data_IF_966248904676
#
_entry.id   IF_966248904676
#
_cell.length_a   1.000
_cell.length_b   1.000
_cell.length_c   1.000
_cell.angle_alpha   90.00
_cell.angle_beta   90.00
_cell.angle_gamma   90.00
#
_symmetry.space_group_name_H-M   'P 1'
#
loop_
_entity.id
_entity.type
_entity.pdbx_description
1 polymer ?
#
# COMPACT_ATOMS: atom_id res chain seq x y z
N UNK A 1 -41.76 48.21 -11.00
CA UNK A 1 -41.50 46.76 -10.35
C UNK A 1 -40.99 46.24 -12.08
N UNK A 2 -40.38 45.17 -12.39
CA UNK A 2 -39.99 44.28 -11.38
C UNK A 2 -38.36 43.81 -11.28
N UNK A 3 -37.29 43.74 -10.69
CA UNK A 3 -36.14 43.37 -11.28
C UNK A 3 -36.16 41.88 -11.40
N UNK A 4 -35.70 41.23 -12.37
CA UNK A 4 -35.69 39.35 -12.28
C UNK A 4 -33.53 39.69 -12.35
N UNK A 5 -33.79 39.56 -11.33
CA UNK A 5 -32.01 39.09 -10.56
C UNK A 5 -31.62 37.67 -11.06
N UNK A 6 -30.55 37.64 -11.50
CA UNK A 6 -29.43 36.50 -12.15
C UNK A 6 -29.39 35.80 -10.21
N UNK A 7 -30.03 34.63 -10.54
CA UNK A 7 -29.78 33.60 -9.69
C UNK A 7 -29.09 32.22 -10.49
N UNK A 8 -27.64 32.91 -10.74
CA UNK A 8 -26.53 31.70 -10.75
C UNK A 8 -25.93 31.41 -9.60
N UNK A 9 -26.97 30.00 -9.72
CA UNK A 9 -26.36 29.05 -8.12
C UNK A 9 -25.86 27.81 -8.87
N UNK A 10 -24.80 28.38 -8.20
CA UNK A 10 -23.47 26.75 -8.13
C UNK A 10 -23.93 25.89 -8.73
N UNK A 11 -24.40 25.18 -9.23
CA UNK A 11 -24.09 23.56 -8.81
C UNK A 11 -22.52 22.83 -8.94
N UNK A 12 -22.48 23.38 -7.44
CA UNK A 12 -21.24 22.63 -7.02
C UNK A 12 -21.06 21.07 -7.41
N UNK A 13 -20.81 20.28 -8.68
CA UNK A 13 -20.57 19.16 -9.01
C UNK A 13 -19.75 18.46 -7.70
N UNK A 14 -20.61 17.73 -6.90
CA UNK A 14 -19.91 16.68 -6.06
C UNK A 14 -18.82 16.13 -6.75
N UNK A 15 -17.49 16.51 -7.45
CA UNK A 15 -16.53 15.91 -8.00
C UNK A 15 -16.35 14.52 -6.74
N UNK A 16 -16.65 13.52 -7.41
CA UNK A 16 -16.02 12.36 -6.60
C UNK A 16 -14.62 12.42 -6.53
N UNK A 17 -13.91 12.49 -5.71
CA UNK A 17 -12.62 12.38 -5.29
C UNK A 17 -12.73 10.81 -5.47
N UNK A 18 -12.06 9.80 -6.76
CA UNK A 18 -11.68 8.64 -6.29
C UNK A 18 -10.05 8.41 -6.46
N UNK A 19 -9.16 8.65 -4.91
CA UNK A 19 -7.70 8.38 -5.22
C UNK A 19 -7.47 7.36 -5.53
N UNK A 20 -7.96 6.10 -5.81
CA UNK A 20 -7.90 5.24 -6.03
C UNK A 20 -7.74 4.32 -7.50
N UNK A 21 -7.00 4.36 -8.30
CA UNK A 21 -7.56 3.16 -9.52
C UNK A 21 -7.29 1.68 -9.25
N UNK A 22 -7.94 1.23 -8.07
CA UNK A 22 -7.88 -0.24 -7.47
C UNK A 22 -8.56 -1.47 -8.52
N UNK A 23 -7.81 -2.46 -8.97
CA UNK A 23 -8.77 -3.31 -9.22
C UNK A 23 -8.72 -4.26 -8.12
N UNK A 24 -10.31 -4.95 -7.46
CA UNK A 24 -10.02 -5.67 -6.88
C UNK A 24 -10.17 -6.97 -7.67
N UNK A 25 -9.51 -8.51 -7.03
CA UNK A 25 -9.67 -9.41 -7.74
C UNK A 25 -10.16 -10.95 -6.52
N UNK A 26 -10.98 -11.87 -6.97
CA UNK A 26 -11.49 -12.98 -5.78
C UNK A 26 -11.41 -14.25 -6.42
N UNK A 27 -10.02 -14.83 -5.91
CA UNK A 27 -9.63 -16.15 -6.50
C UNK A 27 -10.37 -17.21 -5.83
N UNK A 28 -11.47 -17.94 -5.79
CA UNK A 28 -12.13 -19.38 -5.64
C UNK A 28 -12.00 -20.16 -6.21
N UNK A 29 -10.74 -20.55 -7.24
CA UNK A 29 -10.43 -21.30 -7.82
C UNK A 29 -10.19 -22.93 -7.36
N UNK A 30 -9.41 -22.71 -5.92
CA UNK A 30 -9.57 -23.99 -4.66
C UNK A 30 -11.16 -24.41 -4.00
N UNK A 31 -12.05 -23.85 -4.11
CA UNK A 31 -12.88 -23.61 -3.54
C UNK A 31 -13.58 -24.07 -4.33
N UNK A 32 -14.49 -25.62 -4.30
CA UNK A 32 -15.37 -26.48 -4.75
C UNK A 32 -16.65 -26.02 -4.92
N UNK A 33 -16.95 -24.54 -5.05
CA UNK A 33 -18.26 -23.84 -4.94
C UNK A 33 -19.38 -24.47 -5.82
N UNK A 34 -20.13 -24.68 -5.79
CA UNK A 34 -21.20 -24.78 -6.50
C UNK A 34 -22.05 -23.57 -6.64
N UNK A 35 -22.24 -22.57 -6.06
CA UNK A 35 -22.39 -21.01 -5.87
C UNK A 35 -21.19 -20.53 -6.64
N UNK A 36 -21.01 -20.17 -7.87
CA UNK A 36 -19.74 -19.06 -8.20
C UNK A 36 -20.28 -17.62 -8.41
N UNK A 37 -21.38 -17.69 -8.12
CA UNK A 37 -21.90 -15.68 -8.39
C UNK A 37 -21.65 -15.12 -6.93
N UNK A 38 -21.54 -15.40 -5.94
CA UNK A 38 -21.21 -14.96 -4.57
C UNK A 38 -19.85 -14.38 -4.21
N UNK A 39 -18.91 -15.21 -5.55
CA UNK A 39 -17.20 -14.80 -5.48
C UNK A 39 -17.45 -13.57 -6.67
N UNK A 40 -18.44 -13.64 -7.77
CA UNK A 40 -18.77 -12.44 -8.31
C UNK A 40 -18.87 -11.07 -7.81
N UNK A 41 -20.03 -11.45 -7.20
CA UNK A 41 -21.08 -10.27 -6.33
C UNK A 41 -19.98 -9.67 -5.73
N UNK A 42 -19.43 -10.61 -4.82
CA UNK A 42 -17.88 -9.66 -3.73
C UNK A 42 -16.88 -9.00 -4.17
N UNK A 43 -16.43 -9.69 -5.58
CA UNK A 43 -15.53 -8.89 -6.58
C UNK A 43 -15.94 -7.53 -7.10
N UNK A 44 -17.60 -7.61 -7.66
CA UNK A 44 -18.01 -6.39 -7.91
C UNK A 44 -18.17 -4.77 -6.86
N UNK A 45 -18.62 -5.81 -5.79
CA UNK A 45 -18.80 -4.91 -4.60
C UNK A 45 -17.92 -4.38 -3.82
N UNK A 46 -16.59 -5.00 -3.83
CA UNK A 46 -15.18 -4.41 -3.42
C UNK A 46 -15.01 -3.49 -4.62
N UNK A 47 -14.99 -3.86 -5.53
CA UNK A 47 -14.34 -3.08 -6.97
C UNK A 47 -15.14 -1.59 -6.68
N UNK A 48 -16.07 -1.47 -6.75
CA UNK A 48 -17.30 -0.20 -6.46
C UNK A 48 -16.81 0.27 -5.11
N UNK A 49 -16.75 -0.49 -3.72
CA UNK A 49 -16.75 0.32 -2.74
C UNK A 49 -15.09 1.12 -2.87
N UNK A 50 -14.43 -0.14 -2.92
CA UNK A 50 -12.66 0.62 -2.96
C UNK A 50 -12.34 2.16 -3.71
N UNK A 51 -13.36 2.04 -4.95
CA UNK A 51 -13.11 3.48 -5.84
C UNK A 51 -13.87 4.52 -6.03
N UNK A 52 -15.09 3.93 -5.48
CA UNK A 52 -16.23 5.08 -4.84
C UNK A 52 -16.09 5.86 -3.22
N UNK A 53 -15.35 4.99 -2.63
CA UNK A 53 -15.45 5.47 -1.28
C UNK A 53 -14.34 6.44 -1.47
N UNK A 54 -14.84 7.80 -0.44
CA UNK A 54 -14.13 9.02 -0.62
C UNK A 54 -12.72 9.03 0.60
N UNK A 55 -11.64 8.65 0.33
CA UNK A 55 -10.47 8.17 1.42
C UNK A 55 -10.02 9.75 2.55
N UNK A 56 -9.92 11.24 1.70
CA UNK A 56 -9.05 11.75 1.97
C UNK A 56 -10.32 12.83 1.47
N UNK A 57 -9.62 14.42 1.88
CA UNK A 57 -10.42 15.54 1.48
C UNK A 57 -9.62 16.06 0.26
N UNK A 58 -8.58 15.40 -0.05
CA UNK A 58 -7.81 15.99 -1.39
C UNK A 58 -8.45 15.03 -2.27
N UNK A 59 -8.60 16.63 -3.56
CA UNK A 59 -8.85 16.24 -4.73
C UNK A 59 -7.21 15.77 -5.66
N UNK A 60 -8.33 13.76 -6.31
CA UNK A 60 -6.72 13.77 -7.42
C UNK A 60 -7.90 13.77 -8.50
N UNK A 61 -6.94 14.05 -9.59
CA UNK A 61 -7.15 13.98 -10.64
C UNK A 61 -7.23 12.53 -11.62
N UNK A 62 -7.87 11.76 -12.56
CA UNK A 62 -8.21 11.02 -13.33
C UNK A 62 -6.25 10.20 -13.34
N UNK A 63 -5.67 10.75 -13.76
CA UNK A 63 -4.15 10.74 -13.83
C UNK A 63 -3.47 10.39 -12.65
N UNK A 64 -3.84 11.26 -11.73
CA UNK A 64 -3.09 11.24 -10.07
C UNK A 64 -3.58 10.12 -9.71
N UNK A 65 -4.59 9.38 -10.15
CA UNK A 65 -5.16 7.77 -8.96
C UNK A 65 -3.82 6.68 -8.71
N UNK A 66 -3.83 6.42 -7.56
CA UNK A 66 -2.97 5.51 -7.57
C UNK A 66 -3.08 4.25 -7.65
N UNK A 67 -2.60 3.58 -8.60
CA UNK A 67 -2.87 1.82 -9.34
C UNK A 67 -2.47 1.13 -8.34
N UNK A 68 -3.54 0.55 -7.93
CA UNK A 68 -3.28 -0.85 -6.70
C UNK A 68 -4.37 -2.10 -7.51
N UNK A 69 -3.86 -3.00 -6.77
CA UNK A 69 -4.33 -4.49 -6.92
C UNK A 69 -4.56 -5.27 -5.61
N UNK A 70 -5.95 -5.78 -5.32
CA UNK A 70 -6.30 -6.08 -3.75
C UNK A 70 -6.55 -7.80 -3.93
N UNK A 71 -6.16 -8.45 -4.17
CA UNK A 71 -6.04 -10.10 -4.66
C UNK A 71 -6.42 -11.22 -3.19
N UNK A 72 -8.05 -11.06 -3.25
CA UNK A 72 -8.42 -11.77 -2.25
C UNK A 72 -8.19 -13.53 -2.69
N UNK A 73 -7.76 -14.24 -2.05
CA UNK A 73 -7.53 -15.66 -2.14
C UNK A 73 -8.68 -16.41 -1.48
N UNK A 74 -9.61 -16.67 -1.56
CA UNK A 74 -10.31 -17.81 -0.57
C UNK A 74 -9.89 -19.17 -0.51
N UNK A 75 -9.85 -19.48 0.56
CA UNK A 75 -9.65 -20.49 1.21
C UNK A 75 -10.87 -21.37 1.27
N UNK A 76 -11.69 -21.30 1.98
CA UNK A 76 -13.03 -21.98 2.00
C UNK A 76 -13.73 -20.68 2.56
N UNK A 77 -15.61 -21.26 2.44
CA UNK A 77 -16.19 -20.36 2.93
C UNK A 77 -17.20 -21.41 3.28
N UNK A 78 -18.25 -20.73 4.27
CA UNK A 78 -19.10 -21.67 4.80
C UNK A 78 -20.47 -20.64 4.87
N UNK A 79 -21.61 -20.45 4.23
CA UNK A 79 -22.22 -19.98 4.94
C UNK A 79 -22.75 -18.31 4.05
N UNK A 80 -22.28 -17.30 4.89
CA UNK A 80 -22.28 -15.94 5.05
C UNK A 80 -20.48 -15.67 5.28
N UNK A 81 -19.93 -17.03 5.82
CA UNK A 81 -18.16 -16.44 6.71
C UNK A 81 -17.52 -17.29 5.31
N UNK A 82 -16.25 -16.21 5.15
CA UNK A 82 -14.79 -16.30 4.62
C UNK A 82 -13.53 -16.76 5.06
N UNK A 83 -13.00 -17.60 5.05
CA UNK A 83 -11.54 -17.42 5.18
C UNK A 83 -10.95 -17.26 3.95
N UNK A 84 -9.78 -16.38 4.02
CA UNK A 84 -9.37 -16.26 2.99
C UNK A 84 -7.87 -15.46 3.48
N UNK A 85 -6.80 -14.59 2.19
CA UNK A 85 -5.84 -14.42 2.78
C UNK A 85 -6.02 -12.96 1.37
N UNK A 86 -5.44 -11.81 1.72
CA UNK A 86 -5.30 -11.12 1.11
C UNK A 86 -3.96 -10.38 0.55
N UNK A 87 -3.50 -10.12 -0.82
CA UNK A 87 -2.33 -10.00 -1.52
C UNK A 87 -2.48 -8.38 -2.24
N UNK A 88 -1.88 -7.02 -1.45
CA UNK A 88 -2.23 -5.90 -1.62
C UNK A 88 -0.68 -5.76 -2.77
N UNK A 89 -0.48 -4.97 -3.49
CA UNK A 89 0.22 -4.21 -4.14
C UNK A 89 -0.47 -2.69 -4.52
N UNK A 90 0.69 -1.90 -4.56
CA UNK A 90 0.65 -0.45 -5.36
C UNK A 90 1.57 -0.06 -6.17
N UNK A 91 1.42 0.70 -7.00
CA UNK A 91 2.79 1.70 -7.71
C UNK A 91 2.47 2.90 -8.44
N UNK A 92 3.25 3.15 -8.72
CA UNK A 92 2.91 4.92 -9.36
C UNK A 92 3.83 4.97 -9.96
N UNK A 93 3.54 5.82 -11.30
CA UNK A 93 4.43 6.06 -12.75
C UNK A 93 5.62 7.06 -12.10
N UNK A 94 7.09 6.72 -12.71
CA UNK A 94 7.91 7.80 -12.51
C UNK A 94 7.61 8.37 -13.41
N UNK A 95 8.15 9.86 -13.08
CA UNK A 95 7.96 10.96 -13.74
C UNK A 95 9.42 11.01 -14.89
N UNK A 96 9.01 11.41 -16.28
CA UNK A 96 8.86 11.33 -17.73
C UNK A 96 9.27 9.88 -18.22
N UNK A 97 8.39 8.83 -17.65
CA UNK A 97 9.02 7.67 -18.05
C UNK A 97 7.93 6.85 -17.99
N UNK A 98 7.40 5.41 -18.97
CA UNK A 98 6.23 4.60 -19.28
C UNK A 98 6.88 3.39 -18.30
N UNK A 99 7.83 3.70 -16.91
CA UNK A 99 7.77 2.53 -16.01
C UNK A 99 6.90 3.10 -14.89
N UNK A 100 6.40 2.01 -14.29
CA UNK A 100 5.71 2.35 -13.10
C UNK A 100 6.51 1.79 -11.97
N UNK A 101 6.65 1.99 -10.80
CA UNK A 101 7.23 1.59 -9.66
C UNK A 101 6.75 1.22 -8.56
N UNK A 102 7.02 -0.35 -8.25
CA UNK A 102 6.19 -0.76 -6.99
C UNK A 102 6.62 0.16 -5.67
N UNK A 103 5.39 0.10 -4.94
CA UNK A 103 5.56 1.51 -3.80
C UNK A 103 5.12 0.56 -2.69
N UNK A 104 4.15 -0.47 -2.70
CA UNK A 104 4.27 -1.26 -1.44
C UNK A 104 3.50 -2.67 -2.27
N UNK A 105 3.82 -3.96 -1.13
CA UNK A 105 3.39 -5.10 -1.37
C UNK A 105 3.69 -6.36 -0.43
N UNK A 106 2.12 -6.62 0.14
CA UNK A 106 1.86 -7.34 1.33
C UNK A 106 1.00 -8.15 0.98
N UNK A 107 1.16 -9.34 1.89
CA UNK A 107 0.33 -10.45 1.96
C UNK A 107 -0.31 -10.31 3.79
N UNK A 108 -1.60 -10.15 3.67
CA UNK A 108 -2.18 -10.70 4.66
C UNK A 108 -3.09 -12.08 5.05
N UNK A 109 -2.55 -12.38 5.84
CA UNK A 109 -2.60 -13.92 5.62
C UNK A 109 -4.07 -13.96 6.60
N UNK A 110 -4.37 -12.88 7.37
CA UNK A 110 -5.53 -13.25 8.35
C UNK A 110 -6.94 -12.23 8.22
N UNK A 111 -7.05 -12.63 7.35
CA UNK A 111 -8.44 -11.74 6.32
C UNK A 111 -10.03 -12.75 6.38
N UNK A 112 -10.24 -13.33 7.56
CA UNK A 112 -11.52 -13.76 7.43
C UNK A 112 -12.71 -12.44 7.77
N UNK A 113 -14.02 -13.23 7.45
CA UNK A 113 -14.80 -11.90 6.90
C UNK A 113 -16.42 -12.59 6.89
N UNK A 114 -16.96 -11.64 6.81
CA UNK A 114 -18.66 -12.30 6.95
C UNK A 114 -19.01 -11.54 5.05
N UNK A 115 -19.85 -11.59 4.66
CA UNK A 115 -20.58 -11.16 3.42
C UNK A 115 -21.32 -11.80 2.90
N UNK A 116 -22.57 -10.84 2.60
CA UNK A 116 -24.01 -11.69 1.89
C UNK A 116 -24.13 -11.31 0.42
N UNK A 117 -24.68 -11.92 0.13
CA UNK A 117 -24.63 -11.38 -1.34
C UNK A 117 -26.05 -10.57 -1.40
N UNK A 118 -25.53 -8.80 -2.67
CA UNK A 118 -25.77 -7.83 -2.48
C UNK A 118 -26.23 -6.66 -1.46
N UNK A 119 -25.62 -6.92 -0.24
CA UNK A 119 -25.08 -6.13 0.60
C UNK A 119 -24.59 -4.98 0.62
N UNK A 120 -25.07 -3.76 0.49
CA UNK A 120 -24.37 -2.69 0.55
C UNK A 120 -23.00 -2.49 1.40
N UNK A 121 -21.92 -2.20 0.89
CA UNK A 121 -20.76 -2.02 1.37
C UNK A 121 -20.58 -0.45 1.84
N UNK A 122 -20.70 0.17 2.80
CA UNK A 122 -20.70 1.48 3.59
C UNK A 122 -19.43 1.14 4.60
N UNK A 123 -18.28 2.35 4.47
CA UNK A 123 -17.53 2.62 5.21
C UNK A 123 -18.41 3.67 6.60
N UNK A 124 -17.77 2.99 8.17
CA UNK A 124 -18.29 4.35 9.06
C UNK A 124 -16.69 4.08 9.70
N UNK A 125 -15.96 5.62 9.97
CA UNK A 125 -15.16 5.60 10.70
C UNK A 125 -14.95 5.65 11.82
N UNK A 126 -16.18 6.00 12.77
CA UNK A 126 -16.54 5.59 14.15
C UNK A 126 -17.16 4.22 14.37
N UNK A 127 -17.46 3.00 13.87
CA UNK A 127 -17.64 2.38 13.96
C UNK A 127 -17.38 1.00 13.36
N UNK A 128 -16.98 -0.41 13.96
CA UNK A 128 -16.96 -1.44 13.45
C UNK A 128 -17.96 -2.45 13.20
N UNK A 129 -18.30 -1.84 11.54
CA UNK A 129 -19.87 -2.84 11.22
C UNK A 129 -19.74 -4.16 10.75
N UNK A 130 -17.69 -4.39 9.68
CA UNK A 130 -17.55 -5.44 8.96
C UNK A 130 -16.05 -5.67 9.14
N UNK A 131 -15.38 -6.84 9.43
CA UNK A 131 -14.12 -6.87 8.85
C UNK A 131 -13.71 -7.03 7.40
N UNK A 132 -14.59 -6.86 6.56
CA UNK A 132 -14.65 -7.06 5.37
C UNK A 132 -14.23 -5.27 4.83
N UNK A 133 -15.05 -4.61 5.17
CA UNK A 133 -15.22 -2.94 5.44
C UNK A 133 -14.09 -2.79 5.74
N UNK A 134 -13.95 -3.01 7.30
CA UNK A 134 -12.52 -2.77 7.99
C UNK A 134 -10.87 -2.89 7.18
N UNK A 135 -10.63 -4.07 6.96
CA UNK A 135 -9.57 -4.41 6.33
C UNK A 135 -9.78 -3.84 4.94
N UNK A 136 -10.73 -3.58 4.17
CA UNK A 136 -10.29 -3.31 3.01
C UNK A 136 -10.02 -1.48 2.63
N UNK A 137 -10.90 -0.62 4.15
CA UNK A 137 -10.61 0.56 4.13
C UNK A 137 -8.94 0.93 4.96
N UNK A 138 -8.40 0.22 5.79
CA UNK A 138 -7.24 -0.14 6.59
C UNK A 138 -6.69 0.40 5.17
N UNK A 139 -6.54 -0.52 4.37
CA UNK A 139 -5.21 -0.95 3.40
C UNK A 139 -5.51 -0.21 2.16
N UNK A 140 -6.49 0.88 2.03
CA UNK A 140 -6.91 2.45 1.16
C UNK A 140 -5.75 3.01 1.70
N UNK A 141 -6.20 3.73 3.47
CA UNK A 141 -5.52 4.24 3.47
C UNK A 141 -3.90 4.30 4.17
N UNK A 142 -3.60 2.44 4.03
CA UNK A 142 -2.29 2.80 3.65
C UNK A 142 -1.09 2.89 2.75
N UNK A 143 -1.94 2.32 1.53
CA UNK A 143 -1.83 2.31 0.19
C UNK A 143 -1.33 4.08 -0.12
N UNK A 144 -2.22 5.13 0.52
CA UNK A 144 -2.63 6.54 0.09
C UNK A 144 -1.41 7.04 0.86
N UNK A 145 -1.10 6.38 2.03
CA UNK A 145 0.17 7.12 2.94
C UNK A 145 1.42 6.59 2.31
N UNK A 146 1.19 5.36 2.26
CA UNK A 146 2.96 5.03 1.27
C UNK A 146 3.50 5.93 -0.10
N UNK A 147 2.04 6.35 -0.74
CA UNK A 147 2.03 6.61 -2.14
C UNK A 147 2.52 8.25 -1.65
N UNK A 148 1.95 8.93 -0.71
CA UNK A 148 2.19 10.22 -0.58
C UNK A 148 3.54 10.65 0.36
N UNK A 149 4.74 9.29 1.08
CA UNK A 149 5.77 9.63 1.07
C UNK A 149 6.41 9.62 0.37
N UNK A 150 6.18 9.05 -0.86
CA UNK A 150 7.16 9.24 -2.17
C UNK A 150 6.96 10.23 -2.96
N UNK A 151 6.29 11.06 -2.41
CA UNK A 151 6.43 12.54 -3.03
C UNK A 151 6.33 13.65 -1.89
N UNK A 152 6.41 13.54 -0.89
CA UNK A 152 6.83 14.41 0.09
C UNK A 152 7.16 13.37 1.54
N UNK A 153 8.30 13.94 2.01
CA UNK A 153 8.93 13.50 3.51
C UNK A 153 7.44 13.21 4.52
N UNK A 154 7.28 12.34 5.22
CA UNK A 154 6.45 11.72 5.90
C UNK A 154 4.83 12.29 5.22
N UNK A 155 4.83 12.59 4.00
CA UNK A 155 3.57 13.09 3.69
C UNK A 155 2.34 12.38 3.78
N UNK A 156 2.16 10.62 4.09
CA UNK A 156 1.20 9.94 4.71
C UNK A 156 1.16 9.79 6.12
N UNK A 157 1.53 10.84 6.58
CA UNK A 157 0.94 10.75 8.57
C UNK A 157 -0.42 10.88 8.95
N UNK A 158 -1.08 11.55 7.84
CA UNK A 158 -2.35 11.62 8.01
C UNK A 158 -3.15 10.84 7.73
N UNK A 159 -3.05 9.62 6.84
CA UNK A 159 -3.82 8.70 5.85
C UNK A 159 -3.15 7.39 7.18
N UNK A 160 -2.48 7.45 7.69
CA UNK A 160 -1.56 6.31 8.31
C UNK A 160 -2.77 6.56 9.64
N UNK A 161 -2.49 7.93 10.43
CA UNK A 161 -3.14 8.10 11.27
C UNK A 161 -5.07 7.80 11.50
N UNK A 162 -5.56 8.02 9.89
CA UNK A 162 -6.90 7.34 9.64
C UNK A 162 -6.45 5.97 10.06
N UNK A 163 -5.75 4.98 9.29
CA UNK A 163 -5.73 3.53 9.46
C UNK A 163 -5.25 3.06 10.54
N UNK A 164 -4.81 3.69 11.74
CA UNK A 164 -4.46 3.82 13.05
C UNK A 164 -6.23 3.42 13.79
N UNK A 165 -6.49 5.03 13.66
CA UNK A 165 -7.77 4.59 14.04
C UNK A 165 -9.06 3.43 13.71
N UNK A 166 -8.80 3.38 12.45
CA UNK A 166 -9.94 2.23 11.72
C UNK A 166 -8.66 0.30 12.79
N UNK A 167 -7.88 0.38 12.64
CA UNK A 167 -7.32 -0.82 13.30
C UNK A 167 -7.71 -0.89 14.78
N UNK A 168 -7.82 0.79 15.38
CA UNK A 168 -7.93 0.48 16.93
C UNK A 168 -9.87 0.48 17.45
N UNK A 169 -10.30 0.25 16.00
CA UNK A 169 -11.83 0.23 16.14
C UNK A 169 -12.21 -0.99 15.72
N UNK A 170 -11.47 -1.51 15.06
CA UNK A 170 -11.91 -3.23 14.43
C UNK A 170 -10.86 -3.79 15.60
N UNK A 171 -10.52 -3.73 15.97
CA UNK A 171 -10.12 -4.32 17.77
C UNK A 171 -11.37 -4.82 18.48
N UNK A 172 -12.21 -4.35 18.36
CA UNK A 172 -13.59 -4.75 18.92
C UNK A 172 -14.45 -6.09 18.54
N UNK A 173 -13.93 -6.25 16.70
CA UNK A 173 -14.56 -7.11 16.17
C UNK A 173 -14.03 -8.57 16.44
N UNK A 174 -12.70 -8.72 17.28
CA UNK A 174 -12.45 -10.00 17.67
C UNK A 174 -11.84 -10.97 16.47
N UNK A 175 -11.36 -9.84 15.44
CA UNK A 175 -10.85 -10.65 14.29
C UNK A 175 -9.18 -10.70 14.63
N UNK A 176 -8.76 -12.05 14.02
CA UNK A 176 -7.29 -11.80 13.98
C UNK A 176 -6.97 -10.79 12.79
N UNK A 177 -5.46 -10.12 12.94
CA UNK A 177 -4.67 -9.12 13.15
C UNK A 177 -4.81 -8.14 13.44
N UNK A 178 -5.67 -7.64 14.26
CA UNK A 178 -5.83 -5.85 14.83
C UNK A 178 -5.39 -5.96 15.93
N UNK A 179 -4.64 -7.15 16.88
CA UNK A 179 -3.80 -6.81 17.97
C UNK A 179 -2.90 -7.26 17.90
N UNK A 180 -2.00 -7.28 19.12
CA UNK A 180 -0.77 -7.34 19.33
C UNK A 180 -0.52 -8.82 18.96
N UNK A 181 -1.24 -9.86 19.49
CA UNK A 181 -1.92 -11.29 20.29
C UNK A 181 -1.85 -12.07 18.84
N UNK A 182 -2.11 -11.51 17.61
CA UNK A 182 -2.38 -12.11 16.94
C UNK A 182 -0.76 -12.54 15.95
N UNK A 183 0.06 -12.32 16.51
CA UNK A 183 2.00 -12.66 15.65
C UNK A 183 2.26 -10.77 15.32
N UNK A 184 3.63 -11.02 15.56
CA UNK A 184 4.38 -10.27 14.92
C UNK A 184 4.48 -9.20 13.64
N UNK A 185 3.60 -10.01 12.87
CA UNK A 185 3.53 -9.05 10.97
C UNK A 185 2.33 -9.10 11.02
N UNK A 186 1.82 -8.32 11.15
CA UNK A 186 0.10 -8.00 11.02
C UNK A 186 -0.23 -6.20 11.10
N UNK A 187 -1.68 -5.90 10.64
CA UNK A 187 -1.97 -5.15 10.53
C UNK A 187 -1.86 -3.93 11.94
N UNK A 188 -1.75 -4.38 13.06
CA UNK A 188 -1.35 -4.29 14.21
C UNK A 188 -0.18 -3.45 13.69
N UNK A 189 0.98 -4.46 13.80
CA UNK A 189 2.47 -4.19 14.12
C UNK A 189 2.66 -3.09 13.11
N UNK A 190 2.11 -3.27 11.51
CA UNK A 190 2.19 -2.58 10.43
C UNK A 190 2.00 -1.00 10.90
N UNK A 191 0.60 -0.59 11.15
CA UNK A 191 0.69 0.81 11.55
C UNK A 191 1.30 1.36 12.39
N UNK A 192 1.32 0.60 13.89
CA UNK A 192 2.20 1.18 14.55
C UNK A 192 3.29 1.28 14.43
N UNK A 193 4.07 0.94 13.93
CA UNK A 193 5.69 0.93 13.37
C UNK A 193 5.32 1.79 12.17
N UNK A 194 4.90 2.30 11.52
CA UNK A 194 5.04 3.59 10.76
C UNK A 194 4.82 4.58 11.16
N UNK A 195 3.69 4.77 12.04
CA UNK A 195 3.61 5.91 12.57
C UNK A 195 4.93 5.97 13.69
N UNK A 196 5.59 4.91 14.76
CA UNK A 196 6.66 5.38 15.38
C UNK A 196 7.89 6.05 14.62
N UNK A 197 8.46 7.06 15.65
CA UNK A 197 9.63 8.03 15.20
C UNK A 197 10.50 6.55 15.34
N UNK A 198 10.42 5.85 15.59
CA UNK A 198 12.37 4.72 15.60
C UNK A 198 12.12 3.69 14.51
N UNK A 199 11.25 3.90 13.13
CA UNK A 199 11.17 3.87 12.17
C UNK A 199 11.11 4.71 10.89
N UNK A 200 11.19 6.10 11.14
CA UNK A 200 10.71 7.15 10.80
C UNK A 200 11.85 7.24 9.31
N UNK A 201 12.87 6.86 9.53
CA UNK A 201 13.78 6.30 8.57
C UNK A 201 13.24 5.86 6.98
N UNK A 202 12.46 4.69 7.26
CA UNK A 202 12.00 3.61 6.32
C UNK A 202 10.78 4.66 5.26
N UNK A 203 10.19 5.64 5.91
CA UNK A 203 9.41 6.51 5.38
C UNK A 203 10.25 7.60 4.86
N UNK A 204 11.30 8.34 5.36
CA UNK A 204 12.10 9.19 4.71
C UNK A 204 12.77 8.46 3.26
N UNK A 205 13.30 7.29 3.46
CA UNK A 205 14.15 6.46 2.19
C UNK A 205 12.69 6.33 1.07
N UNK A 206 11.42 6.32 1.77
CA UNK A 206 10.76 6.12 0.07
C UNK A 206 10.46 7.54 -0.12
N UNK A 207 10.77 8.79 0.27
CA UNK A 207 11.23 9.95 -0.69
C UNK A 207 12.19 10.13 -1.19
N UNK A 208 13.26 10.03 -0.61
CA UNK A 208 14.37 9.76 -1.41
C UNK A 208 14.65 8.74 -2.39
N UNK A 209 14.11 7.88 -2.00
CA UNK A 209 14.32 6.83 -2.89
C UNK A 209 13.88 6.80 -4.74
N UNK A 210 12.37 7.42 -4.25
CA UNK A 210 11.30 7.89 -5.35
C UNK A 210 11.73 9.44 -5.82
N UNK A 211 10.99 10.46 -5.32
CA UNK A 211 11.32 12.10 -5.89
C UNK A 211 12.40 12.84 -6.23
N UNK A 212 13.49 11.77 -5.18
CA UNK A 212 14.29 12.50 -4.76
C UNK A 212 15.55 11.45 -5.86
N UNK A 213 15.37 10.63 -6.29
CA UNK A 213 16.59 9.87 -7.37
C UNK A 213 15.62 9.48 -8.38
N UNK A 214 14.76 8.11 -8.47
CA UNK A 214 14.12 7.24 -9.46
C UNK A 214 13.47 8.80 -10.52
N UNK A 215 12.79 9.98 -9.70
CA UNK A 215 12.04 10.87 -11.06
C UNK A 215 13.15 11.47 -11.50
N UNK A 216 14.10 11.76 -11.46
CA UNK A 216 15.58 12.65 -12.12
C UNK A 216 16.21 11.11 -12.81
N UNK A 217 16.00 9.87 -12.53
CA UNK A 217 16.89 8.78 -13.05
C UNK A 217 17.18 8.90 -14.82
N UNK A 218 16.35 9.28 -15.19
CA UNK A 218 16.08 9.65 -16.80
C UNK A 218 16.65 10.57 -17.42
N UNK A 219 16.99 11.64 -16.64
CA UNK A 219 17.99 12.92 -16.38
C UNK A 219 19.51 12.24 -16.73
N UNK A 220 20.26 11.56 -15.87
CA UNK A 220 21.25 10.63 -15.60
C UNK A 220 21.69 9.93 -14.92
N UNK A 221 21.35 8.34 -15.45
CA UNK A 221 21.39 7.10 -15.06
C UNK A 221 22.38 7.28 -13.92
N UNK A 222 23.74 7.14 -14.09
CA UNK A 222 24.62 7.45 -13.04
C UNK A 222 24.45 8.77 -11.60
N UNK A 223 24.16 9.34 -11.98
CA UNK A 223 23.87 10.41 -10.72
C UNK A 223 22.27 9.35 -9.68
N UNK A 224 21.35 9.45 -10.68
CA UNK A 224 20.33 8.57 -10.48
C UNK A 224 20.51 7.41 -9.10
N UNK A 225 21.12 6.45 -9.62
CA UNK A 225 21.93 5.58 -9.14
C UNK A 225 22.84 5.75 -7.68
N UNK A 226 23.70 6.72 -7.58
CA UNK A 226 24.48 6.99 -6.50
C UNK A 226 23.05 7.97 -5.82
N UNK A 227 22.14 8.58 -6.13
CA UNK A 227 21.21 8.85 -4.78
C UNK A 227 20.48 7.61 -4.09
N UNK A 228 20.11 6.73 -5.61
CA UNK A 228 19.32 5.50 -4.78
C UNK A 228 20.23 4.72 -3.96
N UNK A 229 21.16 4.50 -4.16
CA UNK A 229 22.18 3.82 -3.27
C UNK A 229 22.34 4.63 -2.03
N UNK A 230 22.12 6.26 -1.98
CA UNK A 230 22.62 6.83 -0.94
C UNK A 230 21.34 7.15 -0.27
N UNK A 231 20.33 6.83 -0.10
CA UNK A 231 18.93 6.31 -0.03
C UNK A 231 18.59 5.42 0.87
N UNK A 232 19.24 4.00 0.55
CA UNK A 232 18.91 2.54 0.70
C UNK A 232 20.40 2.47 1.83
N UNK A 233 21.67 2.58 2.08
CA UNK A 233 22.11 3.48 2.52
C UNK A 233 21.43 3.88 3.72
N UNK A 234 20.91 4.86 4.26
CA UNK A 234 20.53 5.40 5.12
C UNK A 234 19.37 4.53 6.11
N UNK A 235 18.89 3.21 5.47
CA UNK A 235 17.94 1.99 6.25
C UNK A 235 18.82 1.54 7.26
N UNK A 236 20.23 1.68 6.89
CA UNK A 236 21.38 1.15 7.96
C UNK A 236 20.84 2.05 9.43
N UNK A 237 20.55 3.02 9.81
CA UNK A 237 19.82 3.63 10.97
C UNK A 237 18.97 2.52 11.61
N UNK A 238 17.87 2.00 10.63
CA UNK A 238 17.11 1.29 11.24
C UNK A 238 17.39 -0.38 11.97
N UNK A 239 18.16 -0.50 10.94
CA UNK A 239 18.71 -2.05 11.58
C UNK A 239 19.41 -1.98 13.00
N UNK A 240 20.65 -0.68 12.65
CA UNK A 240 21.30 0.14 14.13
C UNK A 240 20.62 -0.26 15.28
N UNK A 241 18.73 0.55 15.37
CA UNK A 241 17.93 0.81 16.30
C UNK A 241 17.40 -0.79 16.70
N UNK A 242 16.76 -1.22 15.25
CA UNK A 242 15.85 -2.42 15.49
C UNK A 242 16.32 -3.76 14.13
N UNK A 243 16.91 -4.31 14.50
CA UNK A 243 17.63 -5.64 13.61
C UNK A 243 16.51 -6.22 13.43
N UNK A 244 16.28 -6.67 12.36
CA UNK A 244 15.27 -7.87 11.68
C UNK A 244 13.43 -6.64 11.72
N UNK A 245 13.81 -5.59 11.77
CA UNK A 245 12.38 -4.82 11.74
C UNK A 245 11.27 -5.11 10.76
N UNK A 246 10.00 -5.47 11.11
CA UNK A 246 9.16 -5.76 10.48
C UNK A 246 8.99 -5.07 8.80
N UNK A 247 8.78 -3.43 9.41
CA UNK A 247 9.03 -2.87 8.12
C UNK A 247 10.05 -2.66 7.35
N UNK A 248 11.25 -2.71 7.78
CA UNK A 248 12.20 -3.23 6.76
C UNK A 248 12.02 -4.43 5.41
N UNK A 249 11.50 -5.40 5.96
CA UNK A 249 10.90 -6.72 5.00
C UNK A 249 9.63 -5.89 4.15
N UNK A 250 8.92 -5.20 4.92
CA UNK A 250 7.33 -4.58 3.66
C UNK A 250 8.18 -3.61 2.75
N UNK A 251 9.07 -2.85 3.31
CA UNK A 251 10.11 -1.88 2.27
C UNK A 251 10.83 -3.07 0.98
N UNK A 252 11.02 -4.34 1.38
CA UNK A 252 11.85 -4.98 0.54
C UNK A 252 11.28 -6.23 -0.39
N UNK A 253 10.04 -5.84 -0.01
CA UNK A 253 9.18 -6.88 -0.67
C UNK A 253 8.34 -6.27 -1.48
N UNK A 254 8.40 -4.98 -1.56
CA UNK A 254 8.31 -4.04 -2.75
C UNK A 254 9.14 -3.93 -3.28
N UNK A 255 10.56 -3.52 -2.92
CA UNK A 255 11.28 -2.76 -4.00
C UNK A 255 12.81 -4.12 -4.26
N UNK A 256 12.68 -5.18 -3.86
CA UNK A 256 13.93 -6.07 -4.02
C UNK A 256 14.35 -6.60 -5.84
N UNK A 257 13.24 -6.71 -6.64
CA UNK A 257 13.58 -7.03 -7.76
C UNK A 257 13.32 -5.41 -8.45
N UNK A 258 13.40 -4.37 -7.96
CA UNK A 258 13.38 -3.18 -8.84
C UNK A 258 15.03 -2.50 -8.81
N UNK A 259 15.51 -2.80 -6.86
CA UNK A 259 17.14 -2.46 -6.80
C UNK A 259 17.98 -3.32 -7.50
N UNK A 260 17.51 -4.36 -7.66
CA UNK A 260 18.14 -5.73 -8.35
C UNK A 260 18.80 -5.35 -9.65
N UNK A 261 17.04 -5.10 -10.82
CA UNK A 261 17.34 -4.55 -11.85
C UNK A 261 18.30 -3.17 -11.88
N UNK A 262 17.98 -2.30 -10.98
CA UNK A 262 18.76 -1.17 -11.29
C UNK A 262 19.97 -1.13 -11.59
N UNK A 263 20.62 -1.97 -10.21
CA UNK A 263 22.23 -2.10 -10.27
C UNK A 263 22.73 -3.26 -10.89
N UNK A 264 21.85 -3.68 -11.46
CA UNK A 264 22.51 -4.77 -12.58
C UNK A 264 22.59 -4.19 -14.05
N UNK A 265 21.79 -3.34 -14.36
CA UNK A 265 21.92 -2.17 -15.33
C UNK A 265 22.98 -1.29 -15.58
N UNK A 266 23.54 -0.84 -16.45
CA UNK A 266 24.83 -0.02 -16.71
C UNK A 266 24.36 1.17 -16.10
N UNK A 267 25.09 2.69 -15.79
CA UNK A 267 26.57 2.58 -16.02
C UNK A 267 26.64 1.99 -14.50
N UNK A 268 28.37 1.63 -13.96
CA UNK A 268 28.56 1.58 -13.37
C UNK A 268 28.86 2.68 -12.14
N UNK A 269 28.35 2.23 -10.80
CA UNK A 269 29.07 2.79 -9.72
C UNK A 269 29.74 2.05 -8.49
N UNK A 270 30.16 2.59 -7.50
CA UNK A 270 30.81 1.96 -6.12
C UNK A 270 29.10 0.85 -5.49
N UNK A 271 29.41 -0.54 -5.67
CA UNK A 271 28.36 -1.37 -5.11
C UNK A 271 28.72 -1.96 -4.25
N UNK A 272 29.76 -2.13 -3.46
CA UNK A 272 30.34 -3.36 -2.45
C UNK A 272 30.19 -2.94 -1.06
N UNK A 273 30.08 -1.94 -0.87
CA UNK A 273 29.06 -1.46 0.67
C UNK A 273 27.65 -1.40 0.02
N UNK A 274 27.20 -1.52 -0.49
CA UNK A 274 25.58 -1.44 -0.63
C UNK A 274 25.33 -2.71 -0.87
N UNK A 275 25.85 -3.48 -1.63
CA UNK A 275 26.00 -5.03 -1.22
C UNK A 275 25.59 -5.47 -0.10
N UNK A 276 26.82 -5.22 0.54
CA UNK A 276 27.37 -5.92 2.03
C UNK A 276 26.19 -5.46 3.23
N UNK A 277 25.57 -3.94 3.15
CA UNK A 277 24.61 -3.69 3.56
C UNK A 277 23.12 -4.12 3.32
N UNK A 278 22.93 -4.79 2.02
CA UNK A 278 21.73 -5.22 1.13
C UNK A 278 21.83 -6.63 2.38
N UNK A 279 22.84 -7.15 2.26
CA UNK A 279 22.97 -8.30 3.14
C UNK A 279 22.12 -8.62 4.19
N UNK A 280 22.80 -7.90 4.96
CA UNK A 280 22.38 -7.19 6.48
C UNK A 280 20.98 -7.30 7.23
N UNK A 281 20.43 -6.22 5.93
CA UNK A 281 19.33 -6.06 6.02
C UNK A 281 18.11 -6.82 5.67
N UNK A 282 18.57 -7.55 4.56
CA UNK A 282 17.27 -8.35 3.78
C UNK A 282 18.46 -9.66 3.13
N UNK A 283 18.76 -10.07 3.94
CA UNK A 283 19.04 -11.62 3.82
C UNK A 283 18.43 -12.70 3.10
N UNK A 284 17.28 -12.66 3.39
CA UNK A 284 16.22 -13.30 2.52
C UNK A 284 16.38 -13.45 0.57
N UNK A 285 16.56 -11.64 0.64
CA UNK A 285 16.86 -11.60 -1.25
C UNK A 285 19.08 -11.84 -1.40
N UNK A 286 19.64 -12.42 -0.25
CA UNK A 286 21.04 -12.75 -0.71
C UNK A 286 21.21 -13.35 -2.34
N UNK A 287 20.55 -14.31 -2.67
CA UNK A 287 20.46 -14.84 -4.40
C UNK A 287 20.23 -13.47 -5.13
N UNK A 288 19.52 -12.39 -4.81
CA UNK A 288 19.09 -11.71 -5.60
C UNK A 288 20.80 -10.89 -5.70
N UNK A 289 20.96 -9.72 -4.35
CA UNK A 289 22.35 -9.09 -4.08
C UNK A 289 23.44 -9.78 -4.59
N UNK A 290 23.66 -11.19 -4.67
CA UNK A 290 24.86 -11.50 -5.32
C UNK A 290 25.01 -11.65 -6.93
N UNK A 291 23.80 -10.83 -7.71
CA UNK A 291 23.67 -10.93 -9.19
C UNK A 291 23.83 -9.42 -9.36
N UNK A 292 23.66 -8.47 -8.71
CA UNK A 292 24.25 -7.25 -8.48
C UNK A 292 25.35 -7.27 -9.44
N UNK A 293 25.48 -6.29 -10.24
CA UNK A 293 26.93 -6.16 -11.19
C UNK A 293 27.53 -4.98 -11.84
N UNK A 294 26.90 -3.86 -11.14
CA UNK A 294 26.79 -2.81 -11.99
C UNK A 294 26.60 -1.47 -10.82
#
# INVERSE_FOLDING_TARGET
MRRIICFLLLVTGFANAQELNCEVRVNSERVGATNQQIFRTLEKSLNEFINKTKWSETEYKAKERIDCTMFINVASYSGDQFSATLQIQSSRPIYNSTYATPVFNFNDKDFNFKYVEFENLFFNPNSFDSNLISVMAFYANIIIGMDADTYSPLGGTDYFTAAQSIASTAQQGGYKGWSQQDGNQNRYFLINDLLSNTFAPIREVMYDYHLGALDTFGDNTKAGKEKIKTALMSLQKVYDLRPNAFLTRVFFDAKADEILSIFSAGPSVNISDLTEMLNKLSPLNSSKWSSIKF
#
